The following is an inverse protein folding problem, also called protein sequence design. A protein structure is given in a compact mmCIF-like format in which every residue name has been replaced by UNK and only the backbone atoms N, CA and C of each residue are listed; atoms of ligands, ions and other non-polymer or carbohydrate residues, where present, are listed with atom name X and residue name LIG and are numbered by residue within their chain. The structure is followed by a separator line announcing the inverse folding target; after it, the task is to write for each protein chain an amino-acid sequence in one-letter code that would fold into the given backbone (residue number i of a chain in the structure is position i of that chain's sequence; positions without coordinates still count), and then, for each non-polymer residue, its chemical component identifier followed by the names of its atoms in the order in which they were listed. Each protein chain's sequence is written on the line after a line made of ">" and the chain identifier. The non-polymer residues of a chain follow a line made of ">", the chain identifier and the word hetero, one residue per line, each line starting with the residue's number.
data_IF_073333146904
#
_entry.id   IF_073333146904
#
_cell.length_a   1.000
_cell.length_b   1.000
_cell.length_c   1.000
_cell.angle_alpha   90.00
_cell.angle_beta   90.00
_cell.angle_gamma   90.00
#
_symmetry.space_group_name_H-M   'P 1'
#
loop_
_entity.id
_entity.type
_entity.pdbx_description
1 polymer ?
#
# COMPACT_ATOMS: atom_id res chain seq x y z
N UNK A 1 -15.04 -10.45 32.21
CA UNK A 1 -13.70 -10.53 31.62
C UNK A 1 -13.77 -10.21 30.34
N UNK A 2 -13.68 -9.03 29.83
CA UNK A 2 -13.83 -8.63 28.36
C UNK A 2 -12.89 -8.00 27.41
N UNK A 3 -12.10 -9.37 27.71
CA UNK A 3 -10.84 -8.82 26.51
C UNK A 3 -11.01 -9.31 25.11
N UNK A 4 -12.58 -10.17 24.88
CA UNK A 4 -12.68 -10.20 23.80
C UNK A 4 -12.64 -9.33 22.33
N UNK A 5 -13.08 -8.15 23.09
CA UNK A 5 -13.64 -7.41 22.52
C UNK A 5 -12.69 -6.53 21.95
N UNK A 6 -11.61 -6.51 22.39
CA UNK A 6 -10.34 -6.24 21.47
C UNK A 6 -10.16 -6.54 20.31
N UNK A 7 -10.52 -7.71 19.69
CA UNK A 7 -10.30 -8.13 18.64
C UNK A 7 -11.16 -7.40 17.83
N UNK A 8 -12.29 -6.45 17.70
CA UNK A 8 -12.65 -5.43 16.97
C UNK A 8 -11.65 -4.41 16.53
N UNK A 9 -11.43 -3.76 17.14
CA UNK A 9 -10.74 -2.77 16.37
C UNK A 9 -9.01 -3.29 15.51
N UNK A 10 -8.76 -4.06 16.38
CA UNK A 10 -7.49 -4.89 16.14
C UNK A 10 -7.54 -5.16 14.58
N UNK A 11 -8.79 -6.13 14.40
CA UNK A 11 -9.53 -6.45 12.98
C UNK A 11 -9.71 -5.39 11.73
N UNK A 12 -10.61 -4.47 12.64
CA UNK A 12 -10.78 -3.35 11.83
C UNK A 12 -9.62 -2.66 10.99
N UNK A 13 -8.47 -2.61 12.03
CA UNK A 13 -7.03 -1.69 11.47
C UNK A 13 -6.66 -2.63 10.66
N UNK A 14 -6.49 -3.99 10.75
CA UNK A 14 -5.98 -4.86 10.19
C UNK A 14 -6.68 -5.04 8.55
N UNK A 15 -7.97 -4.78 8.12
CA UNK A 15 -9.03 -4.70 7.33
C UNK A 15 -8.95 -3.76 6.53
N UNK A 16 -8.77 -2.30 7.12
CA UNK A 16 -8.32 -1.17 6.66
C UNK A 16 -6.86 -0.77 6.30
N UNK A 17 -6.28 -1.42 6.62
CA UNK A 17 -4.70 -1.60 6.00
C UNK A 17 -4.84 -2.33 4.70
N UNK A 18 -5.12 -3.55 5.01
CA UNK A 18 -5.40 -4.24 3.34
C UNK A 18 -5.76 -3.33 2.32
N UNK A 19 -7.07 -2.73 2.46
CA UNK A 19 -7.79 -1.80 1.78
C UNK A 19 -7.49 -0.76 0.85
N UNK A 20 -6.71 0.21 2.39
CA UNK A 20 -5.47 0.69 1.46
C UNK A 20 -4.68 0.48 0.87
N UNK A 21 -3.64 -0.85 0.77
CA UNK A 21 -3.18 -1.04 0.12
C UNK A 21 -3.61 -1.42 -1.39
N UNK A 22 -4.41 -2.36 -1.43
CA UNK A 22 -5.34 -2.57 -2.67
C UNK A 22 -5.62 -1.08 -3.57
N UNK A 23 -5.84 -0.47 -2.84
CA UNK A 23 -5.94 1.14 -3.52
C UNK A 23 -5.16 1.89 -3.98
N UNK A 24 -3.88 1.38 -3.30
CA UNK A 24 -2.17 2.07 -3.31
C UNK A 24 -1.60 1.21 -4.94
N UNK A 25 -2.28 -0.39 -4.65
CA UNK A 25 -1.98 -0.69 -6.10
C UNK A 25 -2.64 -0.62 -7.17
N UNK A 26 -3.82 0.09 -7.24
CA UNK A 26 -4.27 0.85 -8.30
C UNK A 26 -4.20 1.92 -8.81
N UNK A 27 -3.61 3.02 -8.28
CA UNK A 27 -2.98 4.05 -8.12
C UNK A 27 -1.51 4.06 -9.25
N UNK A 28 -0.90 2.79 -9.14
CA UNK A 28 0.53 2.76 -9.90
C UNK A 28 0.20 3.73 -11.34
N UNK A 29 -0.55 3.94 -12.18
CA UNK A 29 -0.48 4.28 -13.28
C UNK A 29 0.93 5.29 -13.93
N UNK A 30 0.92 6.35 -12.86
CA UNK A 30 1.86 7.24 -13.08
C UNK A 30 3.27 7.21 -11.77
N UNK A 31 3.36 5.98 -11.59
CA UNK A 31 4.63 5.69 -10.28
C UNK A 31 5.79 5.95 -11.61
N UNK A 32 6.73 6.72 -11.28
CA UNK A 32 8.15 6.31 -11.85
C UNK A 32 8.03 7.15 -13.53
N UNK A 33 7.22 8.17 -13.39
CA UNK A 33 6.39 9.11 -14.61
C UNK A 33 6.41 10.22 -14.47
N UNK A 34 6.74 10.84 -12.71
CA UNK A 34 6.07 12.40 -12.30
C UNK A 34 7.99 12.80 -12.62
N UNK A 35 7.64 14.26 -13.21
CA UNK A 35 8.46 15.22 -13.72
C UNK A 35 9.74 15.08 -12.57
N UNK A 36 9.65 15.10 -11.65
CA UNK A 36 10.56 14.98 -10.55
C UNK A 36 11.19 13.38 -10.19
N UNK A 37 10.58 12.59 -10.36
CA UNK A 37 11.15 10.94 -9.73
C UNK A 37 10.65 10.25 -10.97
N UNK A 38 10.77 10.80 -12.43
CA UNK A 38 10.78 10.32 -13.35
C UNK A 38 12.28 9.45 -14.10
N UNK A 39 12.76 7.98 -13.89
CA UNK A 39 13.98 7.37 -13.97
C UNK A 39 13.19 6.19 -15.01
N UNK A 40 14.81 5.63 -15.60
CA UNK A 40 14.58 4.24 -16.45
C UNK A 40 14.80 3.22 -15.60
N UNK A 41 14.29 2.34 -15.59
CA UNK A 41 14.19 1.42 -14.65
C UNK A 41 15.64 -0.10 -15.17
N UNK A 42 15.90 -0.24 -14.31
CA UNK A 42 16.91 -1.10 -14.36
C UNK A 42 16.41 -2.49 -14.80
N UNK A 43 16.92 -3.74 -15.21
CA UNK A 43 16.35 -5.22 -15.61
C UNK A 43 16.53 -5.55 -14.48
N UNK A 44 15.25 -5.88 -13.89
CA UNK A 44 15.29 -6.49 -12.36
C UNK A 44 14.57 -5.58 -11.49
N UNK A 45 14.58 -4.12 -11.25
CA UNK A 45 14.52 -3.51 -10.55
C UNK A 45 12.99 -3.15 -10.01
N UNK A 46 12.61 -3.43 -8.72
CA UNK A 46 11.15 -3.07 -8.49
C UNK A 46 10.78 -1.61 -8.28
N UNK A 47 9.75 -1.26 -8.60
CA UNK A 47 9.36 -0.06 -9.03
C UNK A 47 9.62 1.02 -7.23
N UNK A 48 10.02 1.97 -7.73
CA UNK A 48 9.78 2.94 -6.79
C UNK A 48 8.50 3.25 -5.18
N UNK A 49 7.81 2.19 -5.53
CA UNK A 49 6.78 2.03 -4.49
C UNK A 49 5.17 1.51 -5.10
N UNK A 50 3.96 0.56 -4.67
CA UNK A 50 4.65 0.13 -2.88
C UNK A 50 5.47 -0.38 -3.13
#
# INVERSE_FOLDING_TARGET
>A
KMYWTLIFPITGFFLGYKFDRLETERMTMFRDKSALYGREMKPGESPSWP
#
